data_IF_854775558684
#
_entry.id   IF_854775558684
#
_cell.length_a   1.000
_cell.length_b   1.000
_cell.length_c   1.000
_cell.angle_alpha   90.00
_cell.angle_beta   90.00
_cell.angle_gamma   90.00
#
_symmetry.space_group_name_H-M   'P 1'
#
loop_
_entity.id
_entity.type
_entity.pdbx_description
1 polymer ?
#
# COMPACT_ATOMS: atom_id res chain seq x y z
N UNK A 1 22.21 18.93 -23.69
CA UNK A 1 22.97 17.60 -24.01
C UNK A 1 22.07 16.79 -22.97
N UNK A 2 22.16 15.71 -23.63
CA UNK A 2 21.31 14.24 -22.81
C UNK A 2 22.63 13.94 -21.66
N UNK A 3 21.92 13.17 -20.46
CA UNK A 3 22.32 12.53 -19.36
C UNK A 3 22.83 11.02 -19.55
N UNK A 4 24.11 10.52 -19.51
CA UNK A 4 24.24 8.97 -19.51
C UNK A 4 23.30 8.38 -18.40
N UNK A 5 22.85 7.26 -18.51
CA UNK A 5 22.33 6.11 -17.91
C UNK A 5 22.94 6.13 -16.35
N UNK A 6 23.77 6.17 -16.03
CA UNK A 6 24.21 6.12 -14.93
C UNK A 6 23.96 7.90 -13.99
N UNK A 7 24.02 9.05 -14.66
CA UNK A 7 24.04 10.09 -14.54
C UNK A 7 22.70 10.59 -14.20
N UNK A 8 21.66 9.91 -14.89
CA UNK A 8 20.73 10.03 -15.03
C UNK A 8 19.96 9.38 -13.89
N UNK A 9 20.21 8.08 -13.01
CA UNK A 9 19.96 7.59 -12.48
C UNK A 9 20.40 8.42 -11.24
N UNK A 10 21.77 8.91 -11.04
CA UNK A 10 22.29 9.73 -9.74
C UNK A 10 21.38 10.64 -9.58
N UNK A 11 21.21 11.57 -10.63
CA UNK A 11 20.77 12.44 -9.81
C UNK A 11 18.99 12.24 -9.93
N UNK A 12 18.46 11.23 -10.45
CA UNK A 12 17.38 10.61 -10.07
C UNK A 12 16.93 10.67 -8.66
N UNK A 13 18.14 9.78 -8.09
CA UNK A 13 18.02 9.52 -6.56
C UNK A 13 18.46 10.51 -5.30
N UNK A 14 18.91 11.55 -5.88
CA UNK A 14 18.87 12.57 -5.05
C UNK A 14 17.37 13.91 -5.03
N UNK A 15 17.08 13.42 -6.40
CA UNK A 15 15.32 13.78 -6.40
C UNK A 15 14.36 13.61 -5.87
N UNK A 16 14.61 12.24 -5.90
CA UNK A 16 13.71 11.00 -5.14
C UNK A 16 13.89 11.30 -3.65
N UNK A 17 15.04 11.65 -3.14
CA UNK A 17 15.34 11.72 -1.64
C UNK A 17 14.41 13.04 -1.45
N UNK A 18 14.99 13.93 -2.02
CA UNK A 18 13.85 15.19 -1.29
C UNK A 18 12.80 15.03 -1.30
N UNK A 19 11.84 14.28 -2.50
CA UNK A 19 10.40 14.00 -2.66
C UNK A 19 10.09 13.72 -1.41
N UNK A 20 10.75 11.76 -0.95
CA UNK A 20 10.10 11.41 0.11
C UNK A 20 10.39 12.24 1.36
N UNK A 21 11.46 12.68 1.26
CA UNK A 21 11.57 13.92 2.44
C UNK A 21 10.19 14.91 2.74
N UNK A 22 9.87 15.54 1.42
CA UNK A 22 8.57 16.16 1.90
C UNK A 22 7.45 15.47 1.80
N UNK A 23 7.08 14.68 1.45
CA UNK A 23 6.00 13.46 2.00
C UNK A 23 6.11 12.87 2.98
N UNK A 24 6.94 12.50 3.36
CA UNK A 24 7.03 12.06 4.97
C UNK A 24 6.67 13.63 5.93
N UNK A 25 6.50 14.46 5.45
CA UNK A 25 6.49 16.01 6.29
C UNK A 25 4.76 16.28 5.61
N UNK A 26 4.05 15.21 4.88
CA UNK A 26 2.76 15.45 4.24
C UNK A 26 2.94 16.92 3.04
N UNK A 27 3.60 17.27 2.41
CA UNK A 27 4.13 18.16 1.86
C UNK A 27 4.36 17.40 -0.01
N UNK A 28 3.46 18.03 -0.96
CA UNK A 28 3.82 17.83 -2.30
C UNK A 28 4.71 18.55 -3.32
N UNK A 29 5.49 18.04 -3.76
CA UNK A 29 6.12 19.24 -5.08
C UNK A 29 5.24 20.22 -5.64
N UNK A 30 3.94 18.89 -6.36
CA UNK A 30 3.50 19.52 -7.36
C UNK A 30 4.36 20.48 -9.11
N UNK A 31 5.34 20.81 -8.73
CA UNK A 31 5.92 21.56 -9.99
C UNK A 31 7.59 20.25 -10.20
N UNK A 32 7.51 19.25 -10.57
CA UNK A 32 8.85 18.65 -10.60
C UNK A 32 9.31 18.64 -12.01
N UNK A 33 10.26 19.31 -12.30
CA UNK A 33 10.78 19.22 -13.94
C UNK A 33 12.11 19.62 -14.09
N UNK A 34 12.82 20.05 -14.97
CA UNK A 34 14.35 20.27 -14.60
C UNK A 34 14.47 21.48 -14.58
N UNK A 35 14.04 22.47 -14.64
CA UNK A 35 14.17 23.96 -14.08
C UNK A 35 14.21 24.12 -12.57
N UNK A 36 13.51 22.85 -12.39
CA UNK A 36 13.80 22.83 -10.50
C UNK A 36 14.58 22.29 -9.96
N UNK A 37 15.41 21.54 -10.97
CA UNK A 37 16.17 20.45 -10.38
C UNK A 37 17.77 21.27 -10.57
N UNK A 38 18.21 21.88 -9.61
CA UNK A 38 19.65 22.29 -9.79
C UNK A 38 20.83 21.38 -9.57
N UNK A 39 21.67 22.13 -10.39
CA UNK A 39 22.97 21.03 -10.24
C UNK A 39 24.61 22.12 -9.05
N UNK A 40 24.75 21.57 -8.67
CA UNK A 40 25.53 22.55 -7.67
C UNK A 40 26.90 21.68 -7.83
N UNK A 41 28.17 22.21 -7.71
CA UNK A 41 29.25 21.56 -7.42
C UNK A 41 29.34 20.21 -6.28
N UNK A 42 30.44 19.60 -6.76
CA UNK A 42 30.44 18.08 -6.03
C UNK A 42 29.50 17.31 -5.75
N UNK A 43 28.81 17.71 -7.05
CA UNK A 43 27.73 16.01 -7.43
C UNK A 43 26.52 16.54 -6.94
N UNK A 44 26.49 17.64 -5.88
CA UNK A 44 24.77 18.13 -5.56
C UNK A 44 23.86 18.41 -6.09
N UNK A 45 22.71 18.09 -6.02
CA UNK A 45 21.54 18.57 -6.59
C UNK A 45 20.40 18.60 -5.84
N UNK A 46 19.49 19.62 -5.61
CA UNK A 46 18.49 20.49 -5.09
C UNK A 46 17.24 20.24 -5.96
N UNK A 47 16.74 19.94 -5.00
CA UNK A 47 14.90 20.10 -5.48
C UNK A 47 14.54 21.67 -5.44
N UNK A 48 14.10 22.45 -5.83
CA UNK A 48 13.64 23.71 -5.69
C UNK A 48 11.95 24.00 -5.95
N UNK A 49 11.50 25.04 -5.20
CA UNK A 49 9.80 25.26 -5.74
C UNK A 49 8.84 24.62 -5.15
N UNK A 50 9.08 23.73 -4.20
CA UNK A 50 7.94 23.29 -3.43
C UNK A 50 6.73 23.91 -3.15
N UNK A 51 5.72 23.44 -4.14
CA UNK A 51 4.67 24.24 -4.36
C UNK A 51 3.75 24.40 -2.90
N UNK A 52 4.58 25.46 -2.32
CA UNK A 52 3.63 26.36 -1.40
C UNK A 52 2.70 27.42 -1.89
N UNK A 53 2.98 27.74 -2.85
CA UNK A 53 2.19 28.42 -3.77
C UNK A 53 0.90 28.74 -5.19
N UNK A 54 0.87 27.09 -4.87
CA UNK A 54 0.08 26.67 -5.94
C UNK A 54 -1.71 26.29 -4.55
N UNK A 55 -2.50 27.09 -4.38
CA UNK A 55 -3.50 27.28 -3.41
C UNK A 55 -4.29 26.81 -5.15
N UNK A 56 -5.45 25.90 -4.35
CA UNK A 56 -6.56 25.11 -5.07
C UNK A 56 -7.57 26.39 -6.08
N UNK A 57 -6.92 26.71 -7.39
CA UNK A 57 -8.12 27.55 -7.98
C UNK A 57 -6.96 28.18 -9.20
N UNK A 58 -5.68 28.04 -9.41
CA UNK A 58 -5.06 29.32 -10.13
C UNK A 58 -4.54 27.88 -11.55
N UNK A 59 -5.29 27.58 -11.76
CA UNK A 59 -4.67 27.28 -13.42
C UNK A 59 -4.38 28.32 -13.68
N UNK A 60 -3.72 28.81 -14.11
CA UNK A 60 -2.75 30.31 -14.55
C UNK A 60 -2.87 30.22 -16.02
N UNK A 61 -4.07 30.35 -16.69
CA UNK A 61 -4.41 31.08 -17.82
C UNK A 61 -5.03 32.29 -17.79
N UNK A 62 -3.41 32.75 -18.54
CA UNK A 62 -3.48 34.22 -18.81
C UNK A 62 -4.41 34.46 -19.95
N UNK A 63 -5.14 35.39 -19.49
CA UNK A 63 -6.44 36.46 -20.22
C UNK A 63 -6.04 36.53 -22.12
N UNK A 64 -4.92 35.71 -22.55
CA UNK A 64 -4.70 35.60 -24.13
C UNK A 64 -4.98 33.58 -24.39
N UNK A 65 -5.52 33.11 -23.16
CA UNK A 65 -5.21 31.50 -24.30
C UNK A 65 -4.33 30.77 -23.42
N UNK A 66 -2.98 31.33 -23.54
CA UNK A 66 -1.65 30.82 -23.21
C UNK A 66 -1.62 29.84 -21.67
N UNK A 67 -1.45 28.78 -21.46
CA UNK A 67 -0.96 28.30 -20.46
C UNK A 67 0.62 28.23 -20.35
N UNK A 68 0.38 28.88 -19.13
CA UNK A 68 1.76 29.36 -19.06
C UNK A 68 2.72 28.53 -17.77
N UNK A 69 3.74 27.27 -18.50
CA UNK A 69 4.19 26.90 -17.40
C UNK A 69 4.33 25.39 -18.70
N UNK A 70 5.10 23.95 -18.52
CA UNK A 70 5.66 23.05 -18.93
C UNK A 70 4.76 21.81 -18.87
N UNK A 71 3.62 21.73 -19.68
CA UNK A 71 2.37 20.86 -19.40
C UNK A 71 2.59 19.21 -19.49
N UNK A 72 3.95 19.12 -20.37
CA UNK A 72 4.52 17.59 -20.24
C UNK A 72 4.84 16.80 -19.15
N UNK A 73 5.14 17.76 -17.75
CA UNK A 73 5.52 16.99 -16.56
C UNK A 73 4.12 17.07 -15.60
N UNK A 74 3.22 17.74 -16.24
CA UNK A 74 2.23 17.44 -15.05
C UNK A 74 1.50 15.99 -15.22
N UNK A 75 1.22 15.71 -14.16
CA UNK A 75 0.75 14.26 -13.87
C UNK A 75 -1.11 13.94 -14.46
N UNK A 76 -1.13 13.15 -15.08
CA UNK A 76 -2.66 13.28 -15.79
C UNK A 76 -4.24 12.97 -14.58
N UNK A 77 -4.52 12.14 -13.90
CA UNK A 77 -4.47 12.48 -12.41
C UNK A 77 -5.34 14.25 -12.26
N UNK A 78 -3.91 15.22 -12.18
CA UNK A 78 -3.98 16.58 -11.74
C UNK A 78 -4.68 17.07 -13.00
N UNK A 79 -4.36 17.02 -14.34
CA UNK A 79 -4.83 17.34 -16.04
C UNK A 79 -6.21 17.27 -15.26
N UNK A 80 -6.98 15.94 -15.00
CA UNK A 80 -8.62 15.55 -14.82
C UNK A 80 -9.01 16.06 -13.21
N UNK A 81 -8.12 17.11 -12.62
CA UNK A 81 -8.47 17.85 -11.62
C UNK A 81 -9.18 16.80 -10.47
N UNK A 82 -8.08 15.75 -10.14
CA UNK A 82 -8.21 14.48 -8.98
C UNK A 82 -7.27 14.77 -8.42
N UNK A 83 -7.41 14.89 -6.86
CA UNK A 83 -6.72 14.71 -5.89
C UNK A 83 -5.60 14.46 -5.73
N UNK A 84 -4.30 15.31 -6.36
CA UNK A 84 -3.10 14.73 -6.58
C UNK A 84 -2.43 13.94 -5.15
N UNK A 85 -1.46 13.31 -5.42
CA UNK A 85 -0.58 12.31 -3.78
C UNK A 85 0.68 12.36 -4.66
N UNK A 86 1.50 11.74 -3.85
CA UNK A 86 2.69 11.34 -3.69
C UNK A 86 3.26 10.75 -5.31
N UNK A 87 2.30 9.69 -5.90
CA UNK A 87 2.75 9.78 -7.39
C UNK A 87 2.51 10.16 -8.50
N UNK A 88 1.97 11.55 -7.98
CA UNK A 88 2.09 12.66 -8.85
C UNK A 88 3.21 12.91 -8.75
N UNK A 89 3.97 13.25 -8.32
CA UNK A 89 5.48 13.58 -8.31
C UNK A 89 6.10 12.82 -8.83
N UNK A 90 5.83 11.28 -8.38
CA UNK A 90 6.61 10.36 -8.86
C UNK A 90 6.81 10.33 -10.56
N UNK A 91 5.48 10.41 -10.98
CA UNK A 91 5.46 10.94 -12.40
C UNK A 91 6.07 12.00 -13.11
N UNK A 92 6.06 12.90 -12.80
CA UNK A 92 7.29 14.18 -13.16
C UNK A 92 8.40 13.85 -12.67
N UNK A 93 8.48 13.05 -12.21
CA UNK A 93 10.10 12.46 -12.10
C UNK A 93 10.13 11.54 -12.78
N UNK A 94 9.35 10.62 -13.39
CA UNK A 94 9.62 9.77 -14.66
C UNK A 94 9.45 10.81 -16.19
N UNK A 95 9.15 11.71 -16.17
CA UNK A 95 9.20 12.51 -17.39
C UNK A 95 10.61 13.19 -17.11
N UNK A 96 11.37 13.71 -16.04
CA UNK A 96 12.47 14.33 -15.55
C UNK A 96 13.54 13.00 -16.27
N UNK A 97 13.31 11.90 -16.15
CA UNK A 97 14.30 10.98 -16.39
C UNK A 97 14.19 10.60 -17.68
N UNK A 98 13.02 10.60 -18.09
CA UNK A 98 12.79 10.07 -19.89
C UNK A 98 13.64 11.31 -20.24
N UNK A 99 13.10 12.56 -20.12
CA UNK A 99 13.78 13.53 -21.05
C UNK A 99 15.29 13.88 -20.71
N UNK A 100 15.89 13.91 -19.61
CA UNK A 100 17.21 13.40 -19.46
C UNK A 100 17.99 12.69 -20.18
N UNK A 101 17.44 11.15 -20.28
CA UNK A 101 18.00 10.26 -21.37
C UNK A 101 17.69 10.51 -22.63
N UNK A 102 16.75 11.25 -23.10
CA UNK A 102 15.91 11.20 -25.08
C UNK A 102 15.94 12.57 -25.28
N UNK A 103 16.24 13.68 -24.44
CA UNK A 103 16.04 14.83 -24.57
C UNK A 103 15.03 15.38 -25.10
N UNK A 104 14.05 15.15 -24.37
CA UNK A 104 12.96 15.55 -24.98
C UNK A 104 12.09 14.99 -24.55
N UNK A 105 10.72 15.13 -23.49
CA UNK A 105 9.72 15.02 -22.86
C UNK A 105 8.67 13.53 -23.98
N UNK A 106 8.67 12.74 -23.49
CA UNK A 106 7.50 11.60 -24.32
C UNK A 106 6.39 12.28 -24.55
N UNK A 107 5.81 13.13 -24.00
CA UNK A 107 4.48 13.84 -24.13
C UNK A 107 4.53 15.15 -24.85
N UNK A 108 5.80 15.75 -25.12
CA UNK A 108 5.68 17.39 -25.78
C UNK A 108 5.04 16.93 -27.27
N UNK A 109 4.01 18.15 -27.66
CA UNK A 109 3.68 18.38 -28.55
C UNK A 109 3.75 19.72 -29.37
N UNK A 110 3.41 19.90 -30.62
CA UNK A 110 3.21 21.54 -30.75
C UNK A 110 2.69 22.02 -30.45
N UNK A 111 1.95 21.95 -29.47
CA UNK A 111 0.96 23.11 -29.00
C UNK A 111 0.63 22.35 -27.42
N UNK A 112 -0.14 23.27 -26.65
CA UNK A 112 -0.28 22.63 -25.17
C UNK A 112 -1.73 21.93 -25.27
N UNK A 113 -2.78 21.90 -25.80
CA UNK A 113 -4.01 20.84 -25.80
C UNK A 113 -3.09 19.78 -26.50
N UNK A 114 -2.41 19.62 -27.06
CA UNK A 114 -2.57 18.72 -27.85
C UNK A 114 -1.15 17.75 -26.91
N UNK A 115 -0.25 18.41 -26.34
CA UNK A 115 0.56 17.76 -24.86
C UNK A 115 -0.46 17.48 -24.04
N UNK A 116 -1.28 18.55 -23.14
CA UNK A 116 -1.91 17.71 -22.56
C UNK A 116 -3.00 16.06 -23.01
N UNK A 117 -3.11 16.54 -24.24
CA UNK A 117 -3.91 15.32 -24.60
C UNK A 117 -3.28 13.68 -24.90
N UNK A 118 -1.74 14.40 -24.64
CA UNK A 118 -0.75 13.30 -25.10
C UNK A 118 -0.61 12.52 -23.62
N UNK A 119 -0.36 13.43 -22.82
CA UNK A 119 -0.27 13.29 -21.03
C UNK A 119 -1.46 12.43 -20.47
N UNK A 120 -2.71 12.67 -21.37
CA UNK A 120 -3.91 11.74 -20.96
C UNK A 120 -3.72 10.77 -21.55
N UNK A 121 -3.42 10.61 -22.43
CA UNK A 121 -3.62 9.47 -23.70
C UNK A 121 -2.59 8.54 -24.44
N UNK A 122 -1.63 8.86 -24.32
CA UNK A 122 -0.35 8.83 -25.45
C UNK A 122 0.16 7.82 -24.50
N UNK A 123 1.04 6.57 -24.94
CA UNK A 123 1.67 5.42 -24.40
C UNK A 123 3.02 6.19 -24.82
N UNK A 124 3.84 6.57 -23.53
CA UNK A 124 5.27 6.89 -24.24
C UNK A 124 5.84 5.55 -24.77
N UNK A 125 6.67 5.57 -26.25
CA UNK A 125 7.66 4.85 -26.24
C UNK A 125 8.34 4.60 -25.14
N UNK A 126 9.22 2.94 -24.85
CA UNK A 126 10.07 2.94 -24.44
C UNK A 126 11.36 3.46 -24.39
N UNK A 127 11.85 4.67 -23.14
CA UNK A 127 13.30 5.20 -23.72
C UNK A 127 14.63 4.49 -24.29
N UNK A 128 14.89 5.04 -25.42
CA UNK A 128 15.82 3.97 -26.47
C UNK A 128 17.24 4.44 -25.68
N UNK A 129 17.63 5.54 -25.16
CA UNK A 129 18.96 5.45 -24.70
C UNK A 129 18.86 5.10 -23.30
N UNK A 130 18.07 5.17 -22.40
CA UNK A 130 18.00 4.43 -21.52
C UNK A 130 17.70 2.98 -21.00
N UNK A 131 18.85 1.84 -20.68
CA UNK A 131 18.13 0.22 -20.54
C UNK A 131 18.19 0.10 -19.19
N UNK A 132 17.71 -1.17 -19.28
CA UNK A 132 17.78 -2.37 -18.08
C UNK A 132 16.85 -1.36 -16.51
N UNK A 133 17.50 -1.41 -15.63
CA UNK A 133 16.95 -0.81 -14.57
C UNK A 133 16.45 1.02 -14.36
N UNK A 134 17.04 1.29 -15.25
CA UNK A 134 16.40 3.02 -15.36
C UNK A 134 15.31 2.66 -16.89
N UNK A 135 15.38 2.37 -17.40
CA UNK A 135 14.11 2.15 -18.53
C UNK A 135 13.13 1.49 -17.89
N UNK A 136 13.16 0.52 -17.04
CA UNK A 136 12.24 -0.10 -15.94
C UNK A 136 11.63 0.85 -15.10
N UNK A 137 12.17 2.07 -14.23
CA UNK A 137 11.90 3.03 -13.77
C UNK A 137 11.34 3.86 -14.28
N UNK A 138 11.51 4.46 -15.68
CA UNK A 138 10.65 5.18 -16.32
C UNK A 138 9.38 4.87 -16.98
N UNK A 139 9.60 3.74 -17.36
CA UNK A 139 8.29 3.26 -17.61
C UNK A 139 7.32 2.91 -16.73
N UNK A 140 7.78 2.27 -15.65
CA UNK A 140 7.00 2.41 -14.27
C UNK A 140 6.37 3.49 -13.74
N UNK A 141 6.96 4.56 -13.96
CA UNK A 141 6.66 6.06 -13.35
C UNK A 141 5.73 6.07 -14.93
N UNK A 142 6.09 6.60 -15.76
CA UNK A 142 5.03 7.01 -16.37
C UNK A 142 4.08 5.72 -17.00
N UNK A 143 3.50 5.09 -16.48
CA UNK A 143 1.61 4.39 -15.82
C UNK A 143 0.97 5.78 -15.85
N UNK A 144 -0.11 5.74 -16.41
CA UNK A 144 -1.41 6.65 -16.45
C UNK A 144 -2.09 6.68 -15.17
N UNK A 145 -2.36 5.50 -14.71
CA UNK A 145 -2.87 5.00 -13.43
C UNK A 145 -1.86 5.28 -12.11
N UNK A 146 -1.87 6.07 -11.20
CA UNK A 146 -1.05 6.88 -10.13
C UNK A 146 -0.43 5.33 -9.08
N UNK A 147 -1.98 4.40 -8.78
CA UNK A 147 -1.45 2.86 -8.61
C UNK A 147 -0.68 2.39 -9.21
N UNK A 148 -0.62 1.99 -10.83
CA UNK A 148 0.48 1.30 -11.08
C UNK A 148 1.81 1.37 -11.00
N UNK A 149 2.05 3.06 -10.66
CA UNK A 149 3.63 3.77 -10.57
C UNK A 149 4.41 2.63 -9.77
N UNK A 150 5.40 2.46 -9.92
CA UNK A 150 6.25 1.83 -8.67
C UNK A 150 6.73 3.10 -7.58
N UNK A 151 6.76 2.55 -6.26
CA UNK A 151 6.46 3.21 -4.91
C UNK A 151 8.12 3.70 -5.31
N UNK A 152 8.07 4.93 -4.38
CA UNK A 152 9.45 5.60 -3.92
C UNK A 152 10.88 4.74 -3.12
N UNK A 153 10.35 3.67 -2.39
CA UNK A 153 11.49 2.43 -2.70
C UNK A 153 11.51 1.84 -3.85
N UNK A 154 11.02 1.26 -4.79
CA UNK A 154 11.10 0.46 -5.94
C UNK A 154 11.74 1.22 -6.95
N UNK A 155 11.16 2.71 -7.07
CA UNK A 155 12.45 3.62 -8.09
C UNK A 155 13.28 3.68 -7.15
N UNK A 156 14.12 3.76 -5.98
CA UNK A 156 15.54 3.68 -5.25
C UNK A 156 15.96 2.63 -5.76
N UNK A 157 15.50 1.32 -5.63
CA UNK A 157 16.47 0.31 -5.80
C UNK A 157 16.63 0.30 -7.73
N UNK A 158 15.69 0.96 -8.27
CA UNK A 158 15.92 0.69 -9.24
C UNK A 158 16.79 1.39 -10.17
N UNK A 159 16.94 2.98 -9.07
CA UNK A 159 18.06 3.85 -9.48
C UNK A 159 18.92 3.32 -9.35
N UNK A 160 19.55 2.70 -7.95
CA UNK A 160 20.59 1.88 -7.22
C UNK A 160 21.13 1.22 -8.51
N UNK A 161 20.52 0.21 -8.67
CA UNK A 161 20.56 -0.57 -9.69
C UNK A 161 21.74 -0.41 -11.09
N UNK A 162 21.11 0.65 -11.27
CA UNK A 162 21.78 1.91 -12.55
C UNK A 162 22.72 2.27 -12.07
N UNK A 163 22.84 3.22 -11.20
CA UNK A 163 24.43 4.26 -10.95
C UNK A 163 25.06 2.77 -10.17
N UNK A 164 24.78 2.03 -9.31
CA UNK A 164 26.17 0.88 -8.78
C UNK A 164 25.41 -0.51 -9.44
N UNK A 165 25.83 -0.47 -10.61
CA UNK A 165 25.62 -2.04 -11.39
C UNK A 165 26.79 -2.93 -10.23
N UNK A 166 26.15 -4.24 -10.05
CA UNK A 166 26.91 -4.95 -9.32
C UNK A 166 28.14 -5.20 -10.56
N UNK A 167 29.38 -6.29 -9.51
CA UNK A 167 30.49 -6.30 -10.01
C UNK A 167 29.99 -8.27 -10.65
N UNK A 168 30.37 -8.44 -11.52
CA UNK A 168 29.82 -9.94 -12.02
C UNK A 168 30.77 -10.74 -10.60
N UNK A 169 30.11 -11.65 -10.41
CA UNK A 169 30.69 -12.81 -10.06
C UNK A 169 31.25 -13.36 -10.74
N UNK A 170 32.21 -14.12 -10.57
CA UNK A 170 33.46 -15.26 -10.89
C UNK A 170 32.12 -16.61 -11.60
N UNK A 171 32.33 -17.16 -12.62
CA UNK A 171 31.76 -18.15 -12.95
C UNK A 171 32.13 -19.65 -12.55
N UNK A 172 31.74 -20.22 -11.09
CA UNK A 172 32.01 -21.45 -10.93
C UNK A 172 31.80 -22.25 -11.59
N UNK A 173 32.59 -23.35 -12.13
CA UNK A 173 32.78 -24.10 -12.78
C UNK A 173 32.02 -25.44 -11.96
N UNK A 174 30.77 -26.01 -12.38
CA UNK A 174 30.47 -27.44 -11.29
C UNK A 174 31.08 -28.74 -11.66
N UNK A 175 31.98 -29.41 -10.98
CA UNK A 175 33.07 -30.93 -11.35
C UNK A 175 31.99 -31.33 -10.36
N UNK A 176 30.77 -31.69 -11.41
CA UNK A 176 30.38 -33.28 -10.56
C UNK A 176 31.12 -34.41 -10.25
N UNK A 177 31.22 -34.97 -8.76
CA UNK A 177 31.85 -36.07 -8.33
C UNK A 177 31.03 -36.90 -7.80
N UNK A 178 31.53 -38.26 -8.70
CA UNK A 178 30.37 -39.43 -8.21
C UNK A 178 30.83 -40.23 -7.32
N UNK A 179 29.89 -40.71 -6.27
CA UNK A 179 29.86 -41.44 -5.39
C UNK A 179 29.87 -42.65 -4.87
N UNK A 180 30.45 -43.66 -4.64
CA UNK A 180 30.35 -44.76 -4.43
C UNK A 180 29.70 -45.15 -3.10
N UNK A 181 28.38 -46.12 -3.23
CA UNK A 181 27.57 -46.72 -2.54
C UNK A 181 28.34 -47.35 -1.23
N UNK A 182 28.12 -46.85 -0.07
CA UNK A 182 28.73 -47.74 1.26
C UNK A 182 28.14 -47.46 2.44
N UNK A 183 27.03 -47.83 3.27
CA UNK A 183 27.56 -49.00 4.92
C UNK A 183 26.47 -47.50 6.10
N UNK A 184 25.27 -47.63 6.24
CA UNK A 184 24.35 -46.86 7.02
C UNK A 184 25.36 -47.29 8.29
N UNK A 185 25.35 -46.60 9.22
CA UNK A 185 25.71 -46.55 10.86
C UNK A 185 24.22 -47.22 11.57
N UNK A 186 24.21 -48.06 12.29
CA UNK A 186 23.18 -48.58 13.26
C UNK A 186 23.47 -48.09 14.65
N UNK A 187 22.60 -46.77 15.54
CA UNK A 187 22.69 -46.66 16.12
C UNK A 187 22.15 -47.57 17.66
N UNK A 188 23.06 -47.82 18.78
CA UNK A 188 22.13 -48.55 19.80
C UNK A 188 21.68 -48.10 21.22
N UNK A 189 21.36 -49.21 21.78
CA UNK A 189 20.09 -48.68 22.92
C UNK A 189 20.73 -47.89 24.30
N UNK A 190 21.33 -46.62 23.81
CA UNK A 190 21.70 -46.56 25.21
C UNK A 190 22.18 -44.58 25.15
N UNK A 191 20.76 -44.08 24.76
CA UNK A 191 20.77 -42.44 24.85
C UNK A 191 19.66 -42.19 25.50
N UNK A 192 19.30 -42.82 26.49
CA UNK A 192 17.75 -42.80 27.49
C UNK A 192 17.82 -41.52 28.52
N UNK A 193 18.84 -41.30 29.20
CA UNK A 193 18.75 -40.52 30.13
C UNK A 193 18.94 -38.62 29.81
N UNK A 194 18.09 -38.66 29.41
CA UNK A 194 18.04 -36.84 29.27
C UNK A 194 16.61 -36.18 29.55
N UNK A 195 15.81 -36.96 30.35
CA UNK A 195 14.53 -36.92 30.61
C UNK A 195 14.23 -36.26 32.24
N UNK A 196 14.54 -35.15 32.54
CA UNK A 196 14.57 -34.13 33.83
C UNK A 196 14.67 -32.15 33.62
N UNK A 197 15.06 -31.84 32.63
CA UNK A 197 14.89 -30.46 32.55
C UNK A 197 13.78 -30.22 31.64
N UNK A 198 13.29 -31.24 30.86
CA UNK A 198 12.10 -30.98 29.93
C UNK A 198 10.61 -30.64 29.94
N UNK A 199 10.53 -31.32 31.04
CA UNK A 199 9.04 -31.31 31.78
C UNK A 199 8.55 -29.83 32.52
N UNK A 200 9.66 -29.23 33.33
CA UNK A 200 9.35 -27.36 33.16
C UNK A 200 9.04 -26.63 32.27
N UNK A 201 9.87 -26.77 31.41
CA UNK A 201 9.56 -26.01 29.93
C UNK A 201 8.00 -26.10 29.46
N UNK A 202 7.84 -27.72 29.48
CA UNK A 202 6.60 -28.14 29.01
C UNK A 202 5.14 -27.63 29.83
N UNK A 203 5.69 -27.30 30.82
CA UNK A 203 4.64 -26.75 32.08
C UNK A 203 4.37 -25.55 31.80
N UNK A 204 4.97 -25.16 31.49
CA UNK A 204 5.25 -23.56 31.20
C UNK A 204 4.71 -23.13 29.78
N UNK A 205 4.92 -24.02 28.71
CA UNK A 205 4.00 -23.93 27.67
C UNK A 205 2.84 -24.18 27.64
N UNK A 206 2.65 -25.46 28.65
CA UNK A 206 0.76 -25.97 28.97
C UNK A 206 0.15 -25.28 29.51
N UNK A 207 0.65 -23.75 30.45
CA UNK A 207 0.31 -22.91 30.81
C UNK A 207 -0.39 -21.43 29.96
N UNK A 208 0.77 -21.21 29.12
CA UNK A 208 0.64 -20.39 28.52
C UNK A 208 -0.27 -20.32 27.07
N UNK A 209 -0.64 -21.79 27.10
CA UNK A 209 -1.65 -22.25 25.86
C UNK A 209 -2.95 -22.25 26.77
N UNK A 210 -3.48 -22.11 27.87
CA UNK A 210 -4.97 -21.98 28.64
C UNK A 210 -5.02 -20.42 28.35
N UNK A 211 -4.42 -19.14 28.32
CA UNK A 211 -4.94 -18.10 27.87
C UNK A 211 -5.22 -17.50 26.73
N UNK A 212 -4.91 -17.85 25.76
CA UNK A 212 -5.37 -17.59 24.03
C UNK A 212 -5.44 -18.75 23.40
N UNK A 213 -6.55 -19.29 23.01
CA UNK A 213 -6.71 -20.70 22.29
C UNK A 213 -6.87 -20.51 21.04
N UNK A 214 -6.44 -19.43 20.40
CA UNK A 214 -6.68 -19.02 19.48
C UNK A 214 -5.17 -18.63 18.38
N UNK A 215 -4.05 -18.86 19.26
CA UNK A 215 -2.89 -18.29 18.95
C UNK A 215 -1.81 -19.08 17.58
N UNK A 216 -1.96 -19.63 17.22
CA UNK A 216 -0.95 -20.38 16.47
C UNK A 216 -0.09 -19.44 16.34
N UNK A 217 1.75 -19.25 15.96
CA UNK A 217 2.44 -18.59 15.60
C UNK A 217 1.94 -18.03 14.33
N UNK A 218 2.20 -16.82 14.24
CA UNK A 218 1.95 -15.86 13.20
C UNK A 218 2.44 -16.27 12.11
N UNK A 219 2.03 -15.67 11.15
CA UNK A 219 2.79 -16.47 10.08
C UNK A 219 4.28 -15.27 9.67
N UNK A 220 5.65 -15.85 8.82
CA UNK A 220 6.92 -14.63 8.69
C UNK A 220 6.39 -13.16 8.31
N UNK A 221 6.74 -12.16 9.32
CA UNK A 221 6.55 -11.11 8.64
C UNK A 221 5.34 -10.14 9.12
N UNK A 222 4.61 -11.48 10.38
CA UNK A 222 3.69 -10.78 10.93
C UNK A 222 4.12 -10.07 12.30
N UNK A 223 3.17 -8.95 13.03
CA UNK A 223 3.59 -8.43 14.17
C UNK A 223 2.20 -8.23 15.00
N UNK A 224 2.10 -8.71 16.10
CA UNK A 224 0.77 -7.81 16.82
C UNK A 224 0.98 -6.48 16.93
N UNK A 225 -0.17 -5.28 16.79
CA UNK A 225 0.18 -3.90 17.30
C UNK A 225 -1.24 -3.76 18.02
N UNK A 226 -0.95 -3.18 19.68
CA UNK A 226 -1.74 -2.66 20.13
C UNK A 226 -2.30 -1.48 19.54
N UNK A 227 -3.35 -0.80 19.43
CA UNK A 227 -3.84 0.41 19.65
C UNK A 227 -4.50 1.09 20.50
N UNK A 228 -4.17 1.86 21.41
CA UNK A 228 -4.74 2.69 22.24
C UNK A 228 -5.85 3.08 21.85
N UNK A 229 -6.31 3.68 21.17
CA UNK A 229 -7.00 4.57 20.89
C UNK A 229 -8.62 3.05 20.38
N UNK A 230 -8.38 2.42 19.61
CA UNK A 230 -9.44 1.27 19.14
C UNK A 230 -9.32 0.05 20.27
N UNK A 231 -8.60 0.58 21.72
CA UNK A 231 -8.51 -0.53 22.62
C UNK A 231 -8.61 -2.13 22.52
N UNK A 232 -7.88 -1.98 21.43
CA UNK A 232 -7.33 -3.74 20.39
C UNK A 232 -5.85 -3.60 20.23
N UNK A 233 -5.63 -5.00 19.99
CA UNK A 233 -4.77 -5.71 19.60
C UNK A 233 -4.87 -6.07 17.96
N UNK A 234 -4.02 -6.15 16.94
CA UNK A 234 -4.35 -6.50 16.00
C UNK A 234 -3.10 -7.32 15.52
N UNK A 235 -2.99 -8.33 14.74
CA UNK A 235 -2.17 -8.96 13.90
C UNK A 235 -2.18 -8.69 12.50
N UNK A 236 -1.17 -8.00 12.04
CA UNK A 236 -1.30 -7.38 10.38
C UNK A 236 0.26 -7.71 10.07
N UNK A 237 0.80 -8.03 9.04
CA UNK A 237 1.58 -7.48 8.04
C UNK A 237 2.99 -6.40 8.83
N UNK A 238 3.90 -6.80 8.94
CA UNK A 238 5.02 -5.77 9.64
C UNK A 238 5.27 -4.46 8.76
N UNK A 239 5.38 -4.56 7.66
CA UNK A 239 5.36 -3.81 6.68
C UNK A 239 4.30 -2.88 6.14
N UNK A 240 2.86 -3.21 6.85
CA UNK A 240 1.51 -2.61 6.37
C UNK A 240 1.59 -1.13 7.51
N UNK A 241 1.50 -0.04 6.68
CA UNK A 241 1.86 1.38 6.83
C UNK A 241 0.06 2.02 7.95
N UNK A 242 0.33 2.54 9.34
CA UNK A 242 -0.94 2.44 9.93
C UNK A 242 -1.43 4.02 9.28
N UNK A 243 -2.14 4.46 9.87
CA UNK A 243 -3.15 5.58 9.99
C UNK A 243 -4.16 5.74 10.53
N UNK A 244 -4.39 7.11 11.47
CA UNK A 244 -4.87 7.24 12.69
C UNK A 244 -5.84 8.25 12.07
N UNK A 245 -6.77 8.69 12.29
CA UNK A 245 -7.81 9.69 12.60
C UNK A 245 -6.65 11.30 13.15
N UNK A 246 -7.41 11.78 12.26
CA UNK A 246 -6.39 13.56 12.91
C UNK A 246 -8.00 13.92 13.83
N UNK A 247 -7.07 13.99 15.91
CA UNK A 247 -7.83 13.93 16.91
C UNK A 247 -8.51 15.96 16.55
N UNK A 248 -7.99 16.83 15.77
CA UNK A 248 -8.54 18.25 15.33
C UNK A 248 -9.15 18.45 14.95
N UNK A 249 -9.95 17.01 14.21
CA UNK A 249 -10.59 17.30 12.94
C UNK A 249 -12.32 15.66 13.09
N UNK A 250 -11.18 14.88 13.30
CA UNK A 250 -11.98 13.12 13.38
C UNK A 250 -11.83 13.23 14.78
N UNK A 251 -12.65 13.19 15.57
CA UNK A 251 -13.06 12.58 16.70
C UNK A 251 -13.43 10.91 16.84
N UNK A 252 -13.49 9.98 15.67
CA UNK A 252 -13.78 8.32 15.62
C UNK A 252 -12.95 7.99 15.92
N UNK A 253 -12.90 6.63 16.79
CA UNK A 253 -11.83 5.38 16.93
C UNK A 253 -11.69 4.88 15.77
N UNK A 254 -10.56 4.68 14.93
CA UNK A 254 -10.42 3.78 13.94
C UNK A 254 -8.85 3.97 13.74
N UNK A 255 -8.07 2.88 12.97
CA UNK A 255 -6.90 2.60 12.85
C UNK A 255 -7.31 1.76 11.52
N UNK A 256 -6.14 1.66 10.40
CA UNK A 256 -5.49 1.23 9.52
C UNK A 256 -4.57 0.82 9.01
N UNK A 257 -4.25 -0.15 8.50
CA UNK A 257 -2.80 -0.32 7.99
C UNK A 257 -3.19 -1.01 6.62
N UNK A 258 -2.28 -0.29 5.49
CA UNK A 258 -2.25 -0.75 4.40
C UNK A 258 -0.96 -1.31 4.09
N UNK A 259 -1.01 -1.92 2.37
CA UNK A 259 0.09 -2.60 1.94
C UNK A 259 0.66 -1.27 1.42
N UNK A 260 1.81 -1.22 1.14
CA UNK A 260 2.49 0.08 0.46
C UNK A 260 2.09 0.50 -0.63
N UNK A 261 1.26 -0.82 -1.72
CA UNK A 261 0.07 -0.34 -2.89
C UNK A 261 -1.37 0.42 -2.26
N UNK A 262 -1.47 0.28 -1.07
CA UNK A 262 -2.95 0.50 -1.23
C UNK A 262 -4.14 -0.77 -1.45
N UNK A 263 -3.22 -1.38 -2.44
CA UNK A 263 -4.39 -2.91 -2.54
C UNK A 263 -4.84 -3.74 -1.43
N UNK A 264 -4.73 -3.81 -0.47
CA UNK A 264 -5.05 -4.43 0.54
C UNK A 264 -5.08 -3.71 1.66
N UNK A 265 -5.77 -3.45 2.39
CA UNK A 265 -6.10 -2.77 3.63
C UNK A 265 -6.68 -3.70 4.97
N UNK A 266 -6.36 -3.54 5.86
CA UNK A 266 -7.34 -3.67 7.41
C UNK A 266 -7.58 -2.54 8.11
N UNK A 267 -8.91 -2.52 8.49
CA UNK A 267 -9.27 -1.19 9.12
C UNK A 267 -9.99 -2.14 9.73
N UNK A 268 -9.44 -1.42 11.28
CA UNK A 268 -10.43 -1.51 12.64
C UNK A 268 -10.97 -0.32 12.96
N UNK A 269 -12.45 -0.08 13.35
CA UNK A 269 -13.72 0.61 14.37
C UNK A 269 -14.00 0.17 15.32
N UNK A 270 -13.95 1.25 16.35
CA UNK A 270 -14.44 1.18 17.81
C UNK A 270 -15.74 2.42 18.03
N UNK A 271 -16.64 2.03 17.45
CA UNK A 271 -18.10 2.82 18.45
C UNK A 271 -18.17 2.58 19.32
N UNK A 272 -17.65 3.32 20.38
CA UNK A 272 -17.57 3.06 21.80
C UNK A 272 -19.33 3.45 22.18
N UNK A 273 -19.95 3.16 23.26
CA UNK A 273 -21.55 3.06 23.64
C UNK A 273 -21.99 4.13 24.85
N UNK A 274 -20.48 4.41 25.30
CA UNK A 274 -20.18 5.57 26.35
C UNK A 274 -20.97 6.84 25.11
N UNK A 275 -20.24 6.96 23.99
CA UNK A 275 -20.29 8.21 23.21
C UNK A 275 -21.52 8.25 22.17
N UNK A 276 -22.46 7.45 22.48
CA UNK A 276 -23.14 6.96 21.55
C UNK A 276 -24.64 7.73 22.18
N UNK A 277 -24.74 9.07 21.95
CA UNK A 277 -25.95 9.60 22.42
C UNK A 277 -27.09 9.51 21.45
N UNK A 278 -26.79 8.97 20.07
CA UNK A 278 -27.82 9.09 19.19
C UNK A 278 -28.28 8.28 19.24
N UNK A 279 -27.83 6.43 19.92
CA UNK A 279 -28.38 5.02 19.84
C UNK A 279 -28.12 4.48 18.64
N UNK A 280 -27.01 5.23 17.81
CA UNK A 280 -26.76 4.60 16.65
C UNK A 280 -26.21 2.88 16.85
N UNK A 281 -25.31 3.14 17.78
CA UNK A 281 -24.75 1.44 17.81
C UNK A 281 -25.99 0.33 17.41
N UNK A 282 -26.28 -0.35 16.53
CA UNK A 282 -26.81 -1.78 16.90
C UNK A 282 -26.73 -2.67 18.07
N UNK A 283 -28.07 -3.47 18.76
CA UNK A 283 -28.42 -4.36 19.36
C UNK A 283 -27.54 -5.42 19.30
N UNK A 284 -26.81 -5.70 18.56
CA UNK A 284 -26.21 -6.84 18.22
C UNK A 284 -25.30 -6.83 17.32
N UNK A 285 -24.01 -7.47 17.22
CA UNK A 285 -23.09 -7.08 16.10
C UNK A 285 -24.01 -8.03 14.90
N UNK A 286 -24.88 -9.24 15.08
CA UNK A 286 -25.48 -9.26 13.70
C UNK A 286 -26.98 -8.67 12.94
N UNK A 287 -27.17 -7.61 13.71
CA UNK A 287 -27.51 -6.47 13.32
C UNK A 287 -27.46 -5.27 12.41
N UNK A 288 -26.31 -5.01 13.43
CA UNK A 288 -25.07 -4.06 12.72
C UNK A 288 -24.50 -4.56 11.06
N UNK A 289 -24.39 -5.66 10.69
CA UNK A 289 -23.81 -6.56 10.02
C UNK A 289 -25.15 -6.53 8.84
N UNK A 290 -26.42 -6.34 9.42
CA UNK A 290 -27.31 -6.42 7.98
C UNK A 290 -27.68 -4.95 8.28
N UNK A 291 -27.87 -4.09 8.92
CA UNK A 291 -27.56 -2.50 8.32
C UNK A 291 -26.72 -2.60 7.38
N UNK A 292 -25.64 -2.39 7.55
CA UNK A 292 -24.37 -2.57 6.64
C UNK A 292 -24.50 -3.21 5.19
N UNK A 293 -25.11 -4.57 5.40
CA UNK A 293 -25.40 -5.33 4.56
C UNK A 293 -26.70 -4.80 3.61
N UNK A 294 -27.71 -4.23 4.10
CA UNK A 294 -28.53 -3.52 3.24
C UNK A 294 -28.44 -1.95 2.43
N UNK A 295 -27.50 -1.34 3.33
CA UNK A 295 -26.33 -0.23 2.51
C UNK A 295 -25.95 -0.34 1.25
N UNK A 296 -25.02 -1.79 1.61
CA UNK A 296 -24.43 -1.88 0.31
C UNK A 296 -25.08 -2.44 -0.56
N UNK A 297 -26.12 -2.85 -0.37
CA UNK A 297 -27.30 -3.22 -1.57
C UNK A 297 -28.27 -2.57 -2.13
N UNK A 298 -28.32 -1.54 -1.35
CA UNK A 298 -29.33 -0.53 -1.75
C UNK A 298 -28.71 0.78 -2.19
N UNK A 299 -27.38 1.18 -2.05
CA UNK A 299 -27.05 2.34 -2.25
C UNK A 299 -25.54 2.47 -2.58
N UNK A 300 -24.83 1.18 -1.86
CA UNK A 300 -23.51 0.84 -2.09
C UNK A 300 -22.71 1.73 -0.82
N UNK A 301 -21.34 2.33 -1.14
CA UNK A 301 -20.35 2.88 -0.61
C UNK A 301 -19.30 3.41 -0.82
N UNK A 302 -19.82 5.17 -0.76
CA UNK A 302 -18.76 5.62 -2.32
C UNK A 302 -17.29 5.50 -1.48
N UNK A 303 -16.60 5.77 0.02
CA UNK A 303 -15.43 5.70 0.27
C UNK A 303 -14.97 4.01 -0.56
N UNK A 304 -15.46 3.16 -0.72
CA UNK A 304 -15.10 2.03 -1.33
C UNK A 304 -14.97 1.99 -2.74
N UNK A 305 -15.56 3.14 -3.34
CA UNK A 305 -16.19 3.06 -4.85
C UNK A 305 -17.35 2.09 -5.07
N UNK A 306 -18.02 1.50 -4.20
CA UNK A 306 -19.12 0.22 -4.07
C UNK A 306 -20.03 0.85 -4.38
N UNK A 307 -20.66 0.04 -6.21
CA UNK A 307 -21.94 0.46 -6.49
C UNK A 307 -23.00 -0.13 -5.62
N UNK A 308 -24.33 0.67 -5.81
CA UNK A 308 -25.10 -0.15 -5.20
C UNK A 308 -25.18 -1.55 -5.64
N UNK A 309 -26.38 -2.69 -5.49
CA UNK A 309 -26.56 -4.08 -5.66
C UNK A 309 -24.84 -5.09 -5.31
N UNK A 310 -24.42 -4.33 -4.33
CA UNK A 310 -23.28 -5.39 -4.16
C UNK A 310 -23.47 -7.16 -3.84
N UNK A 311 -22.73 -7.60 -4.24
CA UNK A 311 -23.22 -9.38 -3.65
C UNK A 311 -22.67 -9.65 -2.65
N UNK A 312 -23.33 -9.84 -1.53
CA UNK A 312 -23.26 -10.19 -0.13
C UNK A 312 -23.17 -11.69 0.85
N UNK A 313 -23.03 -11.80 1.60
CA UNK A 313 -22.78 -13.19 2.73
C UNK A 313 -22.87 -12.79 3.62
N UNK A 314 -23.63 -12.49 4.31
CA UNK A 314 -23.97 -12.74 5.50
C UNK A 314 -23.92 -13.79 6.18
N UNK A 315 -23.32 -13.74 7.54
CA UNK A 315 -22.99 -15.48 8.00
C UNK A 315 -23.01 -14.71 9.76
N UNK A 316 -23.71 -15.60 10.67
CA UNK A 316 -23.20 -15.45 11.77
C UNK A 316 -22.22 -15.93 12.63
N UNK A 317 -21.43 -15.75 13.11
CA UNK A 317 -20.40 -16.54 14.16
C UNK A 317 -20.04 -16.00 15.18
N UNK A 318 -19.37 -16.97 15.69
CA UNK A 318 -18.73 -16.60 17.17
C UNK A 318 -17.22 -16.64 17.65
N UNK A 319 -16.84 -15.84 18.22
CA UNK A 319 -15.58 -15.33 18.48
C UNK A 319 -16.11 -14.93 19.76
N UNK A 320 -14.35 -15.89 20.21
CA UNK A 320 -14.26 -16.40 21.62
C UNK A 320 -15.51 -16.71 22.56
N UNK A 321 -16.52 -17.47 21.94
CA UNK A 321 -17.15 -18.20 22.37
C UNK A 321 -18.85 -17.28 23.16
N UNK A 322 -18.07 -15.92 22.27
CA UNK A 322 -19.50 -15.03 22.34
C UNK A 322 -20.27 -15.07 20.74
N UNK A 323 -21.03 -14.08 20.62
CA UNK A 323 -21.62 -13.76 19.71
C UNK A 323 -21.34 -12.80 18.64
N UNK A 324 -20.90 -13.33 17.49
CA UNK A 324 -20.28 -12.04 16.19
C UNK A 324 -21.04 -12.68 15.08
N UNK A 325 -20.69 -11.46 14.06
CA UNK A 325 -21.07 -11.73 12.92
C UNK A 325 -20.05 -11.49 11.81
N UNK A 326 -20.49 -11.85 10.53
CA UNK A 326 -19.24 -11.38 9.52
C UNK A 326 -19.89 -11.55 8.20
N UNK A 327 -19.31 -10.61 7.33
CA UNK A 327 -20.29 -10.25 5.80
C UNK A 327 -18.87 -10.88 4.81
N UNK A 328 -19.10 -11.30 4.07
CA UNK A 328 -17.99 -11.46 2.84
C UNK A 328 -19.26 -10.72 1.59
N UNK A 329 -18.31 -9.41 1.11
CA UNK A 329 -19.05 -8.43 0.06
C UNK A 329 -17.82 -8.59 -1.01
N UNK A 330 -18.50 -8.56 -2.21
CA UNK A 330 -18.31 -8.63 -3.67
C UNK A 330 -18.69 -7.43 -4.42
N UNK A 331 -17.98 -7.17 -5.21
CA UNK A 331 -18.66 -5.85 -5.93
C UNK A 331 -17.18 -5.55 -7.24
N UNK A 332 -18.02 -4.91 -7.86
CA UNK A 332 -16.98 -3.89 -8.77
C UNK A 332 -16.81 -2.80 -8.85
N UNK A 333 -16.24 -1.81 -8.87
CA UNK A 333 -15.75 -0.09 -8.80
C UNK A 333 -16.86 0.70 -9.71
N UNK A 334 -16.90 1.11 -9.07
CA UNK A 334 -18.27 2.37 -10.02
C UNK A 334 -17.20 2.90 -11.19
N UNK A 335 -15.82 2.89 -11.43
CA UNK A 335 -15.22 3.14 -12.39
C UNK A 335 -15.73 2.14 -13.80
N UNK A 336 -16.35 2.69 -14.54
CA UNK A 336 -17.29 2.21 -15.71
C UNK A 336 -16.18 1.68 -16.49
N UNK A 337 -15.24 2.26 -16.96
CA UNK A 337 -13.97 1.98 -18.09
C UNK A 337 -13.41 1.29 -17.30
N UNK A 338 -12.57 1.03 -16.21
CA UNK A 338 -11.46 0.45 -15.62
C UNK A 338 -12.04 -0.19 -14.05
N UNK A 339 -13.42 -1.13 -14.27
CA UNK A 339 -13.91 -1.61 -13.29
C UNK A 339 -12.98 -2.53 -12.76
N UNK A 340 -12.66 -2.55 -11.31
CA UNK A 340 -12.10 -3.73 -10.70
C UNK A 340 -13.00 -4.28 -9.19
N UNK A 341 -12.70 -5.41 -9.99
CA UNK A 341 -13.06 -6.30 -8.57
C UNK A 341 -12.74 -6.13 -7.15
N UNK A 342 -13.21 -6.17 -6.34
CA UNK A 342 -12.83 -6.34 -4.90
C UNK A 342 -13.51 -7.20 -4.53
N UNK A 343 -12.96 -7.34 -3.17
CA UNK A 343 -13.38 -8.59 -2.14
C UNK A 343 -13.11 -7.81 -0.68
N UNK A 344 -14.50 -7.61 0.03
CA UNK A 344 -14.25 -7.86 1.27
C UNK A 344 -14.73 -8.34 2.30
N UNK A 345 -14.09 -8.65 3.31
CA UNK A 345 -14.14 -9.71 4.88
C UNK A 345 -14.75 -8.29 5.91
N UNK A 346 -15.77 -8.51 6.43
CA UNK A 346 -16.61 -7.44 7.52
C UNK A 346 -16.40 -8.36 8.71
N UNK A 347 -16.08 -8.32 9.92
CA UNK A 347 -15.92 -8.89 10.83
C UNK A 347 -16.76 -7.72 11.92
N UNK A 348 -17.61 -8.17 12.78
CA UNK A 348 -18.47 -7.50 14.16
C UNK A 348 -18.41 -8.11 15.14
N UNK A 349 -18.01 -7.91 16.31
CA UNK A 349 -18.32 -7.70 17.65
C UNK A 349 -19.03 -6.68 18.20
N UNK A 350 -19.77 -7.61 18.80
CA UNK A 350 -20.66 -6.24 20.45
C UNK A 350 -19.87 -6.85 21.38
N UNK A 351 -19.30 -5.86 22.18
CA UNK A 351 -18.91 -6.16 23.71
C UNK A 351 -20.10 -6.27 24.46
N UNK A 352 -19.97 -6.98 25.83
CA UNK A 352 -20.80 -6.60 27.04
C UNK A 352 -20.89 -5.62 27.28
N UNK A 353 -20.17 -4.58 27.43
CA UNK A 353 -20.41 -3.54 27.77
C UNK A 353 -21.05 -2.36 26.68
N UNK A 354 -21.49 -2.96 25.20
CA UNK A 354 -22.20 -2.45 24.36
C UNK A 354 -21.45 -1.53 23.23
N UNK A 355 -20.24 -1.79 23.61
CA UNK A 355 -19.03 -1.24 22.48
C UNK A 355 -19.06 -2.01 20.92
N UNK A 356 -18.96 -1.20 19.92
CA UNK A 356 -19.38 -2.51 18.37
C UNK A 356 -17.67 -2.08 17.68
N UNK A 357 -17.20 -3.12 17.61
CA UNK A 357 -15.95 -3.35 16.59
C UNK A 357 -16.43 -3.87 15.39
N UNK A 358 -16.09 -3.09 14.66
CA UNK A 358 -15.86 -3.24 12.86
C UNK A 358 -14.35 -3.36 12.11
N UNK A 359 -14.26 -4.71 12.03
CA UNK A 359 -12.80 -5.14 11.44
C UNK A 359 -13.19 -5.41 10.11
N UNK A 360 -12.75 -4.59 8.91
CA UNK A 360 -12.83 -4.49 7.79
C UNK A 360 -11.66 -4.73 6.81
N UNK A 361 -11.34 -6.02 5.86
CA UNK A 361 -10.57 -6.00 4.86
C UNK A 361 -10.60 -5.97 3.90
N UNK A 362 -10.06 -5.58 3.11
CA UNK A 362 -10.44 -5.00 1.60
C UNK A 362 -9.59 -5.18 0.69
N UNK A 363 -9.56 -5.96 -0.58
CA UNK A 363 -8.75 -6.46 -1.49
C UNK A 363 -8.88 -6.59 -2.84
N UNK A 364 -8.10 -7.04 -3.79
CA UNK A 364 -8.60 -6.96 -5.09
C UNK A 364 -9.50 -8.66 -5.13
N UNK A 365 -10.32 -8.82 -6.05
CA UNK A 365 -11.38 -9.57 -5.70
C UNK A 365 -10.95 -10.79 -6.76
N UNK A 366 -9.98 -10.55 -7.87
CA UNK A 366 -9.27 -11.40 -9.07
C UNK A 366 -7.92 -10.51 -8.90
N UNK A 367 -6.70 -11.79 -9.61
CA UNK A 367 -5.26 -11.49 -9.40
C UNK A 367 -4.85 -11.35 -8.38
N UNK A 368 -3.39 -11.63 -8.84
CA UNK A 368 -2.14 -11.87 -7.62
C UNK A 368 -2.27 -11.63 -6.22
N UNK A 369 -2.92 -10.64 -6.29
CA UNK A 369 -3.01 -9.94 -4.44
C UNK A 369 -4.58 -10.74 -3.86
N UNK A 370 -5.49 -11.15 -5.00
CA UNK A 370 -6.21 -12.18 -4.20
C UNK A 370 -6.29 -13.37 -3.15
N UNK A 371 -5.29 -14.29 -3.17
CA UNK A 371 -4.50 -15.08 -2.36
C UNK A 371 -4.05 -14.46 -1.00
N UNK A 372 -3.17 -13.48 -0.70
CA UNK A 372 -2.69 -12.50 -0.06
C UNK A 372 -4.18 -12.26 1.01
N UNK A 373 -4.99 -11.25 -0.16
CA UNK A 373 -5.95 -10.78 0.77
C UNK A 373 -6.76 -11.47 1.42
N UNK A 374 -7.08 -12.38 0.92
CA UNK A 374 -7.55 -13.75 1.47
C UNK A 374 -7.00 -14.40 2.74
N UNK A 375 -5.77 -14.39 3.09
CA UNK A 375 -4.46 -14.70 4.17
C UNK A 375 -4.88 -13.74 5.00
N UNK A 376 -4.96 -12.33 4.92
CA UNK A 376 -4.64 -11.36 5.60
C UNK A 376 -6.30 -11.15 6.17
N UNK A 377 -6.87 -11.43 5.74
CA UNK A 377 -8.45 -11.33 6.24
C UNK A 377 -8.56 -12.47 7.43
N UNK A 378 -8.05 -13.71 7.10
CA UNK A 378 -8.28 -14.82 8.07
C UNK A 378 -7.08 -15.06 9.10
N UNK A 379 -6.17 -14.18 9.04
CA UNK A 379 -4.60 -14.01 10.04
C UNK A 379 -5.46 -12.67 11.14
N UNK A 380 -5.64 -11.49 10.24
CA UNK A 380 -6.22 -10.61 11.08
C UNK A 380 -7.53 -10.92 11.63
N UNK A 381 -8.68 -11.16 11.41
CA UNK A 381 -9.82 -11.87 12.24
C UNK A 381 -9.48 -12.67 13.34
N UNK A 382 -8.90 -13.91 12.61
CA UNK A 382 -8.79 -15.08 13.67
C UNK A 382 -7.57 -14.34 15.07
N UNK A 383 -6.53 -13.54 14.95
CA UNK A 383 -5.87 -12.58 15.88
C UNK A 383 -6.51 -11.66 16.35
N UNK A 384 -7.30 -11.40 16.02
CA UNK A 384 -7.93 -9.55 16.59
C UNK A 384 -8.15 -10.44 18.38
N UNK A 385 -7.92 -9.19 19.14
CA UNK A 385 -8.01 -9.45 20.72
C UNK A 385 -8.04 -7.82 21.47
N UNK A 386 -9.54 -7.75 21.58
CA UNK A 386 -9.89 -6.50 22.23
C UNK A 386 -10.00 -6.44 23.83
N UNK A 387 -9.49 -5.27 24.80
CA UNK A 387 -8.81 -5.27 25.61
C UNK A 387 -10.40 -5.42 27.18
N UNK A 388 -11.06 -5.43 26.48
CA UNK A 388 -12.44 -5.67 27.30
C UNK A 388 -13.50 -6.53 26.34
N UNK A 389 -13.61 -7.90 26.87
CA UNK A 389 -14.66 -9.36 25.97
C UNK A 389 -15.99 -8.79 26.56
#
# INVERSE_FOLDING_TARGET
>A
GTLGVREAARIGLEVLGALEAAHAAGILHRDVKPDNVLLGRYDRVVLTDFGIAQIEGETNLTDTGGFVGSPEFIAPERVLGQRPGPASDLWSLGVVLYAATEGVSPFRRSNTPATLQSVLNATPAPPAAAHGPLADAINGLLQKDPARRPNAAQVRALLEATAHPPVPEPTQIVRTVEVPAGGGPRLGRKAWFGLGGAVVAAAVAAYLVIADPFAGPLPDGWTKKHTKDVAATLAVPADYQPSTPDRKTDKTHWITYSDYSGSIWIGLRLDRKAEDTSHNIAGSAAAEMYDDDSRYKESGEYDLSMPANAKTRPEDETYQGRKAAKNTVTYKTTDTQNSRPRELQIFYYRTSTGDMYKLTVSYPGKGDFTGRGREVARTAIANLDVDRL
#
